data_IF_517616469704
#
_entry.id   IF_517616469704
#
_cell.length_a   1.000
_cell.length_b   1.000
_cell.length_c   1.000
_cell.angle_alpha   90.00
_cell.angle_beta   90.00
_cell.angle_gamma   90.00
#
_symmetry.space_group_name_H-M   'P 1'
#
loop_
_entity.id
_entity.type
_entity.pdbx_description
1 polymer ?
2 water ?
#
# COMPACT_ATOMS: atom_id res chain seq x y z
N UNK A 3 10.64 21.05 5.45
CA UNK A 3 10.18 19.67 5.55
C UNK A 3 11.35 18.70 5.58
N UNK A 4 11.06 17.44 5.87
CA UNK A 4 12.06 16.38 5.92
C UNK A 4 11.72 15.31 4.89
N UNK A 5 12.50 14.23 4.89
CA UNK A 5 12.33 13.13 3.97
C UNK A 5 11.59 11.98 4.65
N UNK A 6 10.68 11.35 3.92
CA UNK A 6 9.90 10.25 4.45
C UNK A 6 10.73 8.97 4.48
N UNK A 7 10.52 8.16 5.51
CA UNK A 7 11.21 6.89 5.67
C UNK A 7 10.21 5.74 5.62
N UNK A 8 10.68 4.58 5.16
CA UNK A 8 9.80 3.43 5.03
C UNK A 8 9.54 2.75 6.37
N UNK A 9 10.46 2.88 7.33
CA UNK A 9 10.28 2.21 8.61
C UNK A 9 9.15 2.83 9.43
N UNK A 10 8.88 4.12 9.23
CA UNK A 10 7.86 4.83 9.99
C UNK A 10 6.62 5.16 9.17
N UNK A 11 6.58 4.77 7.90
CA UNK A 11 5.42 5.05 7.06
C UNK A 11 4.30 4.08 7.39
N UNK A 12 3.11 4.62 7.65
CA UNK A 12 1.97 3.86 8.14
C UNK A 12 0.97 3.66 7.01
N UNK A 13 0.41 2.45 6.92
CA UNK A 13 -0.62 2.12 5.95
C UNK A 13 -1.86 1.62 6.68
N UNK A 14 -3.02 2.14 6.30
CA UNK A 14 -4.30 1.74 6.87
C UNK A 14 -5.28 1.44 5.74
N UNK A 15 -6.40 0.82 6.10
CA UNK A 15 -7.45 0.55 5.14
C UNK A 15 -7.93 -0.89 5.12
N UNK A 16 -9.17 -1.11 4.69
CA UNK A 16 -9.70 -2.47 4.62
C UNK A 16 -9.01 -3.28 3.54
N UNK A 17 -8.49 -2.62 2.50
CA UNK A 17 -7.79 -3.31 1.44
C UNK A 17 -6.50 -3.98 1.86
N UNK A 18 -6.01 -3.70 3.07
CA UNK A 18 -4.80 -4.33 3.58
C UNK A 18 -5.03 -5.76 4.07
N UNK A 19 -6.28 -6.16 4.28
CA UNK A 19 -6.57 -7.48 4.83
C UNK A 19 -7.75 -8.18 4.19
N UNK A 20 -8.60 -7.50 3.43
CA UNK A 20 -9.80 -8.10 2.88
C UNK A 20 -10.13 -7.46 1.55
N UNK A 21 -10.47 -8.29 0.56
CA UNK A 21 -10.87 -7.82 -0.75
C UNK A 21 -11.95 -8.74 -1.31
N UNK A 22 -12.95 -8.14 -1.94
CA UNK A 22 -14.01 -8.89 -2.61
C UNK A 22 -13.70 -8.95 -4.10
N UNK A 23 -13.77 -10.15 -4.68
CA UNK A 23 -13.45 -10.32 -6.09
C UNK A 23 -14.40 -9.49 -6.93
N UNK A 24 -13.84 -8.65 -7.80
CA UNK A 24 -14.61 -7.74 -8.61
C UNK A 24 -14.87 -6.39 -7.98
N UNK A 25 -14.54 -6.21 -6.70
CA UNK A 25 -14.77 -4.96 -6.00
C UNK A 25 -13.44 -4.28 -5.70
N UNK A 26 -13.33 -2.97 -5.93
CA UNK A 26 -12.08 -2.27 -5.59
C UNK A 26 -11.84 -2.29 -4.09
N UNK A 27 -10.60 -2.59 -3.71
CA UNK A 27 -10.16 -2.56 -2.32
C UNK A 27 -9.19 -1.40 -2.15
N UNK A 28 -9.49 -0.50 -1.22
CA UNK A 28 -8.73 0.73 -1.04
C UNK A 28 -7.91 0.68 0.24
N UNK A 29 -6.78 1.39 0.22
CA UNK A 29 -5.92 1.53 1.38
C UNK A 29 -5.25 2.90 1.33
N UNK A 30 -4.89 3.41 2.51
CA UNK A 30 -4.27 4.72 2.64
C UNK A 30 -2.90 4.57 3.27
N UNK A 31 -1.90 5.20 2.66
CA UNK A 31 -0.52 5.16 3.13
C UNK A 31 -0.13 6.56 3.60
N UNK A 32 0.36 6.65 4.83
CA UNK A 32 0.75 7.92 5.44
C UNK A 32 2.26 7.91 5.68
N UNK A 33 2.96 8.87 5.07
CA UNK A 33 4.41 8.93 5.14
C UNK A 33 4.86 9.69 6.39
N UNK A 34 5.93 9.19 7.01
CA UNK A 34 6.49 9.81 8.20
C UNK A 34 8.01 9.82 8.09
N UNK A 35 8.64 10.68 8.88
CA UNK A 35 10.09 10.83 8.84
C UNK A 35 10.74 9.89 9.86
N UNK A 36 12.05 10.05 10.08
CA UNK A 36 12.77 9.16 10.98
C UNK A 36 12.28 9.29 12.42
N UNK A 37 11.91 10.50 12.83
CA UNK A 37 11.42 10.75 14.18
C UNK A 37 9.94 10.42 14.35
N UNK A 38 9.34 9.71 13.40
CA UNK A 38 7.93 9.39 13.48
C UNK A 38 6.99 10.55 13.23
N UNK A 39 7.51 11.71 12.84
CA UNK A 39 6.68 12.88 12.61
C UNK A 39 6.09 12.85 11.20
N UNK A 40 4.94 13.49 11.05
CA UNK A 40 4.25 13.52 9.77
C UNK A 40 4.97 14.43 8.79
N UNK A 41 5.16 13.96 7.56
CA UNK A 41 5.67 14.77 6.46
C UNK A 41 4.51 15.07 5.53
N UNK A 42 4.52 16.27 4.95
CA UNK A 42 3.39 16.76 4.17
C UNK A 42 3.68 16.89 2.68
N UNK A 43 4.89 16.56 2.24
CA UNK A 43 5.22 16.64 0.83
C UNK A 43 4.62 15.45 0.08
N UNK A 44 4.08 15.72 -1.10
CA UNK A 44 3.43 14.68 -1.88
C UNK A 44 4.24 14.23 -3.08
N UNK A 45 5.57 14.19 -2.93
CA UNK A 45 6.46 13.77 -4.01
C UNK A 45 7.28 12.54 -3.62
N UNK A 46 6.83 11.78 -2.63
CA UNK A 46 7.55 10.59 -2.22
C UNK A 46 7.44 9.50 -3.28
N UNK A 47 8.43 8.61 -3.29
CA UNK A 47 8.50 7.53 -4.27
C UNK A 47 7.85 6.30 -3.67
N UNK A 48 6.56 6.12 -3.95
CA UNK A 48 5.77 5.03 -3.40
C UNK A 48 5.29 4.14 -4.53
N UNK A 49 5.60 2.85 -4.43
CA UNK A 49 5.14 1.85 -5.38
C UNK A 49 4.50 0.70 -4.61
N UNK A 50 3.63 -0.04 -5.31
CA UNK A 50 2.95 -1.17 -4.69
C UNK A 50 2.64 -2.21 -5.74
N UNK A 51 2.50 -3.45 -5.28
CA UNK A 51 2.13 -4.57 -6.14
C UNK A 51 1.43 -5.62 -5.29
N UNK A 52 0.68 -6.49 -5.95
CA UNK A 52 -0.04 -7.57 -5.29
C UNK A 52 0.24 -8.87 -6.04
N UNK A 53 0.46 -9.94 -5.28
CA UNK A 53 0.84 -11.24 -5.84
C UNK A 53 -0.25 -12.25 -5.55
N UNK A 54 -0.79 -12.86 -6.60
CA UNK A 54 -1.84 -13.84 -6.46
C UNK A 54 -1.32 -15.19 -6.03
N UNK A 55 -2.24 -16.15 -5.90
CA UNK A 55 -1.84 -17.49 -5.45
C UNK A 55 -0.88 -18.20 -6.38
N UNK A 56 -0.86 -17.85 -7.67
CA UNK A 56 0.03 -18.48 -8.63
C UNK A 56 1.37 -17.77 -8.74
N UNK A 57 1.64 -16.79 -7.89
CA UNK A 57 2.86 -16.03 -7.96
C UNK A 57 2.88 -14.93 -8.99
N UNK A 58 1.76 -14.67 -9.67
CA UNK A 58 1.69 -13.61 -10.66
C UNK A 58 1.63 -12.25 -9.98
N UNK A 59 2.51 -11.34 -10.40
CA UNK A 59 2.56 -10.01 -9.82
C UNK A 59 1.71 -9.04 -10.64
N UNK A 60 1.02 -8.14 -9.93
CA UNK A 60 0.20 -7.12 -10.55
C UNK A 60 0.37 -5.82 -9.78
N UNK A 61 0.55 -4.70 -10.47
CA UNK A 61 0.79 -3.43 -9.77
C UNK A 61 -0.47 -2.92 -9.08
N UNK A 62 -0.25 -2.08 -8.07
CA UNK A 62 -1.33 -1.39 -7.37
C UNK A 62 -1.08 0.11 -7.51
N UNK A 63 -1.92 0.84 -8.24
CA UNK A 63 -1.65 2.26 -8.47
C UNK A 63 -1.81 3.09 -7.21
N UNK A 64 -1.07 4.19 -7.16
CA UNK A 64 -1.09 5.11 -6.03
C UNK A 64 -1.43 6.51 -6.54
N UNK A 65 -2.28 7.21 -5.79
CA UNK A 65 -2.67 8.58 -6.11
C UNK A 65 -2.09 9.48 -5.02
N UNK A 66 -1.15 10.33 -5.40
CA UNK A 66 -0.46 11.20 -4.46
C UNK A 66 -1.32 12.42 -4.16
N UNK A 67 -1.80 12.52 -2.92
CA UNK A 67 -2.55 13.69 -2.51
C UNK A 67 -1.60 14.85 -2.21
N UNK A 68 -2.19 16.04 -2.03
CA UNK A 68 -1.38 17.22 -1.76
C UNK A 68 -0.66 17.13 -0.42
N UNK A 69 -1.28 16.48 0.57
CA UNK A 69 -0.67 16.32 1.88
C UNK A 69 0.28 15.13 1.89
N UNK A 70 0.51 14.54 3.06
CA UNK A 70 1.40 13.41 3.18
C UNK A 70 0.69 12.07 3.17
N UNK A 71 -0.48 12.02 2.56
CA UNK A 71 -1.27 10.81 2.46
C UNK A 71 -1.32 10.34 1.01
N UNK A 72 -1.35 9.02 0.83
CA UNK A 72 -1.37 8.40 -0.49
C UNK A 72 -2.46 7.34 -0.52
N UNK A 73 -3.37 7.45 -1.48
CA UNK A 73 -4.47 6.52 -1.62
C UNK A 73 -4.11 5.46 -2.66
N UNK A 74 -4.29 4.19 -2.29
CA UNK A 74 -3.95 3.06 -3.14
C UNK A 74 -5.16 2.15 -3.24
N UNK A 75 -5.50 1.75 -4.46
CA UNK A 75 -6.68 0.94 -4.72
C UNK A 75 -6.32 -0.14 -5.72
N UNK A 76 -6.92 -1.32 -5.55
CA UNK A 76 -6.72 -2.44 -6.47
C UNK A 76 -8.00 -3.24 -6.52
N UNK A 77 -8.21 -3.93 -7.64
CA UNK A 77 -9.39 -4.77 -7.83
C UNK A 77 -8.91 -6.19 -8.10
N UNK A 78 -9.08 -7.07 -7.12
CA UNK A 78 -8.69 -8.46 -7.27
C UNK A 78 -9.78 -9.24 -8.01
N UNK A 79 -9.35 -10.11 -8.92
CA UNK A 79 -10.27 -10.93 -9.70
C UNK A 79 -9.99 -12.42 -9.53
N UNK A 80 -9.07 -12.79 -8.65
CA UNK A 80 -8.76 -14.19 -8.37
C UNK A 80 -8.80 -14.40 -6.87
N UNK A 81 -9.62 -15.35 -6.42
CA UNK A 81 -9.81 -15.58 -5.00
C UNK A 81 -8.57 -16.22 -4.39
N UNK A 82 -8.59 -16.34 -3.07
CA UNK A 82 -7.48 -16.89 -2.31
C UNK A 82 -6.72 -15.80 -1.57
N UNK A 83 -5.68 -16.23 -0.87
CA UNK A 83 -4.84 -15.30 -0.12
C UNK A 83 -3.91 -14.55 -1.06
N UNK A 84 -3.87 -13.23 -0.92
CA UNK A 84 -3.01 -12.38 -1.73
C UNK A 84 -1.97 -11.71 -0.85
N UNK A 85 -0.87 -11.29 -1.48
CA UNK A 85 0.25 -10.66 -0.79
C UNK A 85 0.42 -9.25 -1.33
N UNK A 86 0.11 -8.25 -0.51
CA UNK A 86 0.21 -6.85 -0.89
C UNK A 86 1.52 -6.28 -0.37
N UNK A 87 2.39 -5.86 -1.29
CA UNK A 87 3.67 -5.26 -0.95
C UNK A 87 3.63 -3.77 -1.28
N UNK A 88 4.00 -2.94 -0.31
CA UNK A 88 4.02 -1.49 -0.47
C UNK A 88 5.45 -1.02 -0.23
N UNK A 89 6.06 -0.41 -1.24
CA UNK A 89 7.46 -0.01 -1.20
C UNK A 89 7.56 1.51 -1.22
N UNK A 90 8.36 2.06 -0.30
CA UNK A 90 8.71 3.47 -0.29
C UNK A 90 10.22 3.58 -0.48
N UNK A 91 10.63 4.23 -1.57
CA UNK A 91 12.05 4.33 -1.94
C UNK A 91 12.69 2.94 -2.04
N UNK A 92 11.92 1.97 -2.54
CA UNK A 92 12.39 0.62 -2.67
C UNK A 92 12.34 -0.22 -1.42
N UNK A 93 11.99 0.37 -0.27
CA UNK A 93 11.94 -0.37 0.98
C UNK A 93 10.50 -0.60 1.42
N UNK A 94 10.19 -1.77 1.98
CA UNK A 94 8.82 -2.03 2.43
C UNK A 94 8.44 -1.13 3.59
N UNK A 95 7.21 -0.61 3.54
CA UNK A 95 6.69 0.21 4.62
C UNK A 95 6.38 -0.69 5.82
N UNK A 96 5.99 -0.09 6.94
CA UNK A 96 5.67 -0.86 8.13
C UNK A 96 4.43 -1.72 7.87
N UNK A 97 4.58 -3.04 8.02
CA UNK A 97 3.51 -3.99 7.83
C UNK A 97 3.59 -4.76 6.53
N UNK A 98 4.18 -4.17 5.48
CA UNK A 98 4.28 -4.85 4.20
C UNK A 98 5.39 -5.89 4.25
N UNK A 99 5.19 -7.07 3.64
CA UNK A 99 4.02 -7.47 2.85
C UNK A 99 2.78 -7.77 3.69
N UNK A 100 1.62 -7.35 3.20
CA UNK A 100 0.35 -7.59 3.86
C UNK A 100 -0.32 -8.81 3.25
N UNK A 101 -0.99 -9.59 4.09
CA UNK A 101 -1.76 -10.75 3.65
C UNK A 101 -3.22 -10.34 3.51
N UNK A 102 -3.75 -10.46 2.30
CA UNK A 102 -5.11 -10.04 1.98
C UNK A 102 -5.95 -11.28 1.70
N UNK A 103 -7.13 -11.35 2.32
CA UNK A 103 -8.09 -12.41 2.05
C UNK A 103 -9.02 -11.95 0.93
N UNK A 104 -8.99 -12.66 -0.20
CA UNK A 104 -9.82 -12.36 -1.35
C UNK A 104 -10.82 -13.49 -1.54
N UNK A 105 -12.11 -13.18 -1.38
CA UNK A 105 -13.17 -14.18 -1.46
C UNK A 105 -14.02 -13.95 -2.70
N UNK A 106 -14.88 -14.93 -2.97
CA UNK A 106 -15.80 -14.90 -4.11
C UNK A 106 -15.05 -14.79 -5.44
#
# INVERSE_FOLDING_TARGET
>A
GPMTSATAHETVATGEGLRQALVGQPASLTVTTKDKDGRLVRTGSAELRAEITGPDGTRLPVPVVDHKNGTYELVYTARTEGELLLSVLLYGQPVRGSPFRVRALR
#
